data_IF_256959096612
#
_entry.id   IF_256959096612
#
_cell.length_a   1.000
_cell.length_b   1.000
_cell.length_c   1.000
_cell.angle_alpha   90.00
_cell.angle_beta   90.00
_cell.angle_gamma   90.00
#
_symmetry.space_group_name_H-M   'P 1'
#
loop_
_entity.id
_entity.type
_entity.pdbx_description
1 polymer ?
#
# COMPACT_ATOMS: atom_id res chain seq x y z
N UNK A 1 27.92 -8.01 4.46
CA UNK A 1 25.78 -7.96 4.28
C UNK A 1 25.31 -8.72 3.97
N UNK A 2 24.38 -9.16 4.03
CA UNK A 2 23.48 -10.41 3.75
C UNK A 2 22.27 -9.87 3.67
N UNK A 3 21.66 -10.79 2.58
CA UNK A 3 20.08 -10.66 1.88
C UNK A 3 19.39 -11.42 3.36
N UNK A 4 18.17 -10.68 3.60
CA UNK A 4 17.32 -11.43 4.28
C UNK A 4 16.02 -11.64 4.27
N UNK A 5 15.66 -10.27 3.37
CA UNK A 5 13.80 -10.49 2.94
C UNK A 5 14.32 -10.16 1.30
N UNK A 6 13.07 -10.09 0.61
CA UNK A 6 12.71 -10.08 -0.64
C UNK A 6 11.65 -9.57 -0.53
N UNK A 7 11.64 -7.53 -1.64
CA UNK A 7 10.47 -7.17 -1.70
C UNK A 7 9.72 -6.73 -3.03
N UNK A 8 8.84 -6.95 -3.49
CA UNK A 8 8.58 -6.56 -5.09
C UNK A 8 8.10 -5.26 -5.17
N UNK A 9 7.54 -4.51 -3.87
CA UNK A 9 7.36 -3.06 -3.51
C UNK A 9 8.41 -2.36 -2.97
N UNK A 10 8.74 -1.20 -3.30
CA UNK A 10 9.48 -0.28 -2.19
C UNK A 10 9.35 0.42 -1.03
N UNK A 11 7.98 0.24 -1.25
CA UNK A 11 6.86 0.44 0.59
C UNK A 11 7.51 -0.67 1.11
N UNK A 12 6.77 -1.57 1.05
CA UNK A 12 7.00 -2.98 1.43
C UNK A 12 8.84 -3.21 2.11
N UNK A 13 9.32 -2.71 1.23
CA UNK A 13 10.65 -3.10 1.70
C UNK A 13 11.15 -2.08 2.53
N UNK A 14 10.51 -0.86 2.47
CA UNK A 14 10.94 -0.12 3.67
C UNK A 14 10.19 -0.61 4.75
N UNK A 15 8.88 -0.68 4.70
CA UNK A 15 8.80 -1.29 6.48
C UNK A 15 9.26 -2.25 6.63
N UNK A 16 9.51 -3.84 6.03
CA UNK A 16 10.76 -4.51 6.90
C UNK A 16 11.74 -3.65 7.19
N UNK A 17 12.40 -3.15 6.45
CA UNK A 17 13.60 -2.06 6.85
C UNK A 17 13.49 -1.20 8.46
N UNK A 18 12.30 -1.02 8.31
CA UNK A 18 11.62 -0.10 10.37
C UNK A 18 11.53 -1.03 11.04
N UNK A 19 10.99 -1.69 10.56
CA UNK A 19 10.64 -2.99 11.28
C UNK A 19 12.02 -3.63 12.52
N UNK A 20 13.15 -4.00 11.34
CA UNK A 20 14.52 -4.51 11.62
C UNK A 20 15.22 -3.46 12.02
N UNK A 21 15.10 -2.38 12.08
CA UNK A 21 15.59 -0.68 12.97
C UNK A 21 15.10 -0.50 14.21
N UNK A 22 13.71 -0.94 14.04
CA UNK A 22 13.28 -0.55 15.54
C UNK A 22 13.71 -2.19 16.69
N UNK A 23 13.87 -3.29 16.13
CA UNK A 23 14.64 -4.30 16.74
C UNK A 23 16.20 -4.30 16.75
N UNK A 24 16.78 -2.55 16.50
CA UNK A 24 18.30 -2.62 16.38
C UNK A 24 18.76 -3.42 15.74
N UNK A 25 18.29 -3.77 14.42
CA UNK A 25 19.58 -3.93 13.54
C UNK A 25 19.88 -2.86 12.66
N UNK A 26 21.38 -2.95 11.96
CA UNK A 26 21.64 -2.14 10.68
C UNK A 26 21.38 -2.76 9.08
N UNK A 27 19.51 -2.29 9.19
CA UNK A 27 18.77 -2.98 8.21
C UNK A 27 18.73 -1.55 7.03
N UNK A 28 19.08 -1.96 5.55
CA UNK A 28 18.85 -1.05 4.51
C UNK A 28 18.32 -2.06 3.16
N UNK A 29 17.66 -1.30 2.38
CA UNK A 29 17.11 -1.52 1.01
C UNK A 29 18.75 -1.05 0.07
N UNK A 30 19.50 -2.67 -0.36
CA UNK A 30 20.08 -2.58 -1.75
C UNK A 30 19.36 -1.82 -2.50
N UNK A 31 20.04 -0.99 -3.47
CA UNK A 31 19.69 -0.47 -4.76
C UNK A 31 18.98 0.07 -4.60
N UNK A 32 18.61 0.93 -3.93
CA UNK A 32 17.28 1.59 -4.13
C UNK A 32 17.28 3.08 -4.43
N UNK A 33 17.92 3.47 -5.22
CA UNK A 33 18.17 4.76 -6.18
C UNK A 33 18.31 4.29 -7.36
N UNK A 34 18.95 2.83 -8.12
CA UNK A 34 18.62 2.65 -9.67
C UNK A 34 17.74 1.42 -9.60
N UNK A 35 17.07 1.00 -8.97
CA UNK A 35 16.36 0.19 -8.60
C UNK A 35 15.13 1.20 -9.38
N UNK A 36 14.37 1.95 -8.82
CA UNK A 36 13.32 3.15 -8.42
C UNK A 36 13.10 3.94 -9.79
N UNK A 37 14.01 3.82 -10.49
CA UNK A 37 13.99 4.41 -12.05
C UNK A 37 13.25 4.16 -12.87
N UNK A 38 12.47 2.27 -12.81
CA UNK A 38 12.54 1.54 -13.63
C UNK A 38 11.48 0.33 -13.41
N UNK A 39 10.27 0.75 -13.14
CA UNK A 39 9.39 -0.67 -12.73
C UNK A 39 9.64 -2.41 -13.30
N UNK A 40 9.98 -1.99 -14.64
CA UNK A 40 10.20 -3.37 -15.42
C UNK A 40 11.91 -4.32 -14.87
N UNK A 41 12.87 -2.60 -14.53
CA UNK A 41 14.20 -3.33 -13.56
C UNK A 41 13.89 -3.78 -12.31
N UNK A 42 12.75 -3.11 -12.04
CA UNK A 42 12.18 -3.74 -10.49
C UNK A 42 12.51 -5.41 -10.35
N UNK A 43 11.33 -5.83 -11.27
CA UNK A 43 11.29 -7.30 -11.83
C UNK A 43 12.06 -8.15 -12.01
N UNK A 44 12.69 -7.35 -13.04
CA UNK A 44 13.70 -8.16 -13.70
C UNK A 44 14.98 -8.30 -12.55
N UNK A 45 15.54 -7.56 -12.17
CA UNK A 45 15.99 -7.26 -10.45
C UNK A 45 15.86 -8.60 -9.49
N UNK A 46 14.69 -8.95 -9.64
CA UNK A 46 14.21 -10.00 -8.32
C UNK A 46 13.95 -9.02 -7.06
N UNK A 47 13.44 -7.48 -7.29
CA UNK A 47 13.01 -6.20 -6.66
C UNK A 47 14.19 -5.79 -5.66
N UNK A 48 13.51 -5.47 -4.02
CA UNK A 48 14.00 -4.71 -3.41
C UNK A 48 14.48 -5.78 -2.12
N UNK A 49 15.79 -5.66 -2.57
CA UNK A 49 16.77 -6.44 -0.93
C UNK A 49 17.29 -6.30 0.07
N UNK A 50 16.19 -6.76 1.55
CA UNK A 50 16.45 -6.40 2.96
C UNK A 50 17.63 -6.89 3.12
N UNK A 51 19.13 -5.61 3.26
CA UNK A 51 20.56 -6.22 3.71
C UNK A 51 20.52 -6.14 5.56
N UNK A 52 21.03 -6.66 6.03
CA UNK A 52 21.80 -6.39 7.21
C UNK A 52 23.23 -7.17 7.27
N UNK A 53 23.96 -6.68 8.22
CA UNK A 53 25.35 -7.14 8.77
C UNK A 53 25.36 -8.83 8.57
N UNK A 54 26.56 -9.30 8.03
CA UNK A 54 26.39 -11.17 8.04
C UNK A 54 26.33 -11.62 9.51
N UNK A 55 26.68 -11.25 10.22
CA UNK A 55 26.55 -11.37 11.85
C UNK A 55 25.26 -11.31 12.38
N UNK A 56 24.31 -10.61 11.93
CA UNK A 56 23.14 -10.35 12.64
C UNK A 56 22.21 -11.03 11.63
N UNK A 57 22.16 -11.97 10.67
CA UNK A 57 21.24 -12.14 9.76
C UNK A 57 20.60 -13.16 9.67
N UNK A 58 20.79 -14.34 10.29
CA UNK A 58 19.93 -15.21 10.75
C UNK A 58 19.01 -14.55 12.21
N UNK A 59 19.15 -13.97 12.98
CA UNK A 59 17.96 -13.24 13.94
C UNK A 59 17.60 -11.90 13.15
N UNK A 60 17.97 -11.34 12.27
CA UNK A 60 17.08 -10.77 11.46
C UNK A 60 16.12 -11.27 10.59
N UNK A 61 17.04 -12.47 10.25
CA UNK A 61 15.85 -13.46 9.22
C UNK A 61 14.36 -13.94 10.20
N UNK A 62 14.52 -14.41 11.80
CA UNK A 62 13.21 -14.42 12.87
C UNK A 62 12.60 -13.34 13.02
N UNK A 63 13.04 -12.28 12.88
CA UNK A 63 11.87 -11.03 12.83
C UNK A 63 11.50 -11.09 11.87
N UNK A 64 11.99 -11.04 10.80
CA UNK A 64 11.06 -11.27 9.59
C UNK A 64 9.87 -11.82 9.34
N UNK A 65 10.05 -13.26 9.90
CA UNK A 65 9.52 -14.14 10.00
C UNK A 65 8.11 -13.99 10.94
N UNK A 66 8.34 -13.18 11.70
CA UNK A 66 7.99 -12.78 12.69
C UNK A 66 6.91 -11.87 12.54
N UNK A 67 7.53 -11.09 11.20
CA UNK A 67 6.96 -9.75 10.66
C UNK A 67 5.68 -10.67 9.94
N UNK A 68 5.92 -11.23 9.15
CA UNK A 68 5.49 -11.78 7.60
C UNK A 68 4.32 -12.79 8.16
N UNK A 69 4.27 -13.59 9.32
CA UNK A 69 3.16 -14.64 9.71
C UNK A 69 2.06 -13.61 11.10
N UNK A 70 2.70 -11.68 11.12
CA UNK A 70 1.66 -11.49 11.71
C UNK A 70 1.57 -11.51 13.48
N UNK A 71 3.05 -12.38 13.58
CA UNK A 71 3.19 -12.13 14.84
C UNK A 71 3.75 -10.80 15.44
N UNK A 72 4.34 -9.99 14.35
CA UNK A 72 4.49 -8.36 15.07
C UNK A 72 3.57 -7.61 14.28
N UNK A 73 2.29 -8.10 14.80
CA UNK A 73 0.83 -7.13 13.97
C UNK A 73 0.91 -6.14 15.65
N UNK A 74 0.74 -4.84 15.22
CA UNK A 74 0.14 -4.10 16.03
C UNK A 74 -1.00 -4.37 16.45
N UNK A 75 -1.00 -3.95 17.81
CA UNK A 75 -2.26 -4.19 18.99
C UNK A 75 -3.44 -3.37 17.83
N UNK A 76 -4.63 -3.81 17.88
CA UNK A 76 -5.76 -3.15 16.67
C UNK A 76 -6.33 -1.73 17.88
N UNK A 77 -5.88 -1.87 19.19
CA UNK A 77 -6.33 -0.55 20.00
C UNK A 77 -5.21 0.58 19.38
N UNK A 78 -4.08 0.59 18.92
CA UNK A 78 -3.05 1.41 18.80
C UNK A 78 -3.52 1.89 16.90
N UNK A 79 -4.41 1.18 16.18
CA UNK A 79 -4.42 1.36 14.69
C UNK A 79 -5.78 2.25 14.96
N UNK A 80 -5.76 3.57 15.01
CA UNK A 80 -6.85 4.76 14.15
C UNK A 80 -7.70 3.62 13.68
N UNK A 81 -9.04 3.22 13.86
CA UNK A 81 -10.34 3.26 12.98
C UNK A 81 -11.09 3.35 13.06
N UNK A 82 -12.03 4.55 12.13
CA UNK A 82 -13.39 5.16 12.07
C UNK A 82 -14.52 4.29 12.99
N UNK A 83 -14.87 4.64 14.00
CA UNK A 83 -16.43 4.09 14.66
C UNK A 83 -17.29 3.72 13.61
N UNK A 84 -18.14 2.87 13.25
CA UNK A 84 -19.24 2.56 13.17
C UNK A 84 -20.22 3.84 13.20
N UNK A 85 -20.90 4.52 12.11
CA UNK A 85 -22.04 5.16 12.41
C UNK A 85 -23.80 4.52 12.64
N UNK A 86 -23.30 3.57 12.80
CA UNK A 86 -24.83 2.35 13.43
C UNK A 86 -24.62 1.89 14.96
N UNK A 87 -23.27 1.55 15.23
CA UNK A 87 -22.42 0.93 16.32
C UNK A 87 -21.75 1.50 16.95
N UNK A 88 -21.89 2.39 17.98
CA UNK A 88 -20.47 3.39 17.88
C UNK A 88 -19.40 2.78 18.73
N UNK A 89 -19.21 1.32 19.23
CA UNK A 89 -18.64 1.05 19.38
C UNK A 89 -17.29 -0.18 18.94
N UNK A 90 -18.53 -0.07 17.51
CA UNK A 90 -17.70 -1.03 16.67
C UNK A 90 -16.96 -0.35 15.76
N UNK A 91 -15.76 -0.89 15.34
CA UNK A 91 -14.63 -0.05 14.41
C UNK A 91 -15.08 -0.45 13.03
N UNK A 92 -14.60 0.41 12.08
CA UNK A 92 -14.87 -0.76 10.62
C UNK A 92 -13.67 -0.53 10.02
N UNK A 93 -13.44 -1.49 9.20
CA UNK A 93 -12.53 -2.26 8.53
C UNK A 93 -12.46 -1.76 7.36
N UNK A 94 -11.10 -1.36 6.84
CA UNK A 94 -11.23 -0.58 4.78
C UNK A 94 -11.69 -1.65 4.07
N UNK A 95 -12.69 -1.16 3.59
CA UNK A 95 -13.32 -1.66 2.30
C UNK A 95 -12.80 -1.87 1.07
N UNK A 96 -12.33 -3.24 0.71
CA UNK A 96 -11.24 -3.48 -0.10
C UNK A 96 -12.49 -3.46 -1.89
N UNK A 97 -13.69 -3.86 -1.43
CA UNK A 97 -14.36 -3.63 -2.73
C UNK A 97 -14.36 -2.59 -3.80
N UNK A 98 -13.90 -1.16 -3.55
CA UNK A 98 -14.03 0.27 -4.64
C UNK A 98 -12.87 -0.19 -5.18
N UNK A 99 -11.73 -0.91 -4.45
CA UNK A 99 -9.94 -0.75 -5.17
C UNK A 99 -10.26 -2.27 -5.69
N UNK A 100 -11.22 -3.45 -5.48
CA UNK A 100 -10.91 -4.29 -5.95
C UNK A 100 -12.00 -4.31 -7.86
N UNK A 101 -12.99 -3.47 -7.57
CA UNK A 101 -14.16 -3.16 -8.82
C UNK A 101 -12.93 -2.22 -9.84
N UNK A 102 -12.17 -1.24 -9.43
CA UNK A 102 -11.40 -0.40 -10.20
C UNK A 102 -10.23 -0.96 -10.79
N UNK A 103 -9.38 -2.29 -9.88
CA UNK A 103 -8.47 -3.10 -10.73
C UNK A 103 -9.74 -3.80 -12.30
N UNK A 104 -10.27 -4.54 -11.62
CA UNK A 104 -11.30 -5.47 -12.36
C UNK A 104 -11.78 -4.45 -13.59
N UNK A 105 -12.39 -3.44 -13.51
CA UNK A 105 -12.58 -2.59 -14.65
C UNK A 105 -11.09 -2.23 -15.62
N UNK A 106 -9.97 -1.97 -14.75
CA UNK A 106 -9.06 -1.33 -15.39
C UNK A 106 -8.42 -2.89 -15.93
N UNK A 107 -8.41 -4.22 -15.98
CA UNK A 107 -7.93 -5.05 -16.12
C UNK A 107 -8.80 -5.64 -17.63
N UNK A 108 -9.99 -5.64 -17.76
CA UNK A 108 -11.29 -5.73 -18.30
C UNK A 108 -11.02 -4.87 -19.37
N UNK A 109 -10.68 -3.50 -19.27
CA UNK A 109 -10.64 -2.69 -20.31
C UNK A 109 -9.08 -2.61 -21.31
N UNK A 110 -8.28 -2.98 -20.25
CA UNK A 110 -7.05 -3.27 -20.91
C UNK A 110 -6.78 -4.63 -21.88
N UNK A 111 -7.29 -6.16 -21.66
CA UNK A 111 -8.34 -6.54 -22.41
C UNK A 111 -8.47 -6.34 -23.81
N UNK A 112 -9.81 -5.14 -23.14
CA UNK A 112 -10.59 -5.12 -24.68
C UNK A 112 -9.37 -4.13 -25.93
N UNK A 113 -8.63 -3.39 -24.83
CA UNK A 113 -7.82 -2.56 -26.20
C UNK A 113 -6.61 -3.59 -26.53
N UNK A 114 -5.97 -4.50 -25.73
CA UNK A 114 -5.00 -5.46 -26.53
C UNK A 114 -5.85 -6.26 -27.54
N UNK A 115 -7.71 -6.87 -27.31
CA UNK A 115 -8.05 -7.53 -28.44
C UNK A 115 -8.22 -6.60 -29.70
N UNK A 116 -8.17 -5.11 -29.73
CA UNK A 116 -8.47 -4.29 -30.85
C UNK A 116 -7.29 -3.88 -31.69
N UNK A 117 -5.91 -4.15 -30.46
CA UNK A 117 -4.92 -4.17 -31.15
C UNK A 117 -4.36 -5.37 -32.24
N UNK A 118 -4.41 -6.74 -31.30
CA UNK A 118 -4.76 -7.53 -31.85
C UNK A 118 -5.56 -8.09 -33.24
N UNK A 119 -6.46 -7.59 -33.38
CA UNK A 119 -7.85 -7.68 -34.25
C UNK A 119 -7.56 -6.69 -35.81
N UNK A 120 -6.43 -5.62 -35.27
CA UNK A 120 -6.76 -4.80 -36.76
C UNK A 120 -7.92 -3.92 -36.62
N UNK A 121 -8.52 -4.04 -35.82
CA UNK A 121 -9.79 -3.11 -35.99
C UNK A 121 -9.42 -1.13 -35.84
N UNK A 122 -8.95 -0.38 -36.94
CA UNK A 122 -9.13 0.54 -37.20
C UNK A 122 -8.16 1.16 -36.44
N UNK A 123 -6.84 2.32 -37.18
CA UNK A 123 -5.99 2.29 -36.49
C UNK A 123 -6.17 3.72 -35.33
N UNK A 124 -7.36 4.40 -36.12
CA UNK A 124 -7.99 5.89 -35.18
C UNK A 124 -8.42 5.08 -33.98
N UNK A 125 -9.29 4.17 -33.79
CA UNK A 125 -9.93 3.52 -32.61
C UNK A 125 -8.98 2.79 -31.79
N UNK A 126 -7.90 2.39 -32.34
CA UNK A 126 -6.55 2.26 -31.37
C UNK A 126 -6.24 3.23 -30.35
N UNK A 127 -5.50 4.34 -31.11
CA UNK A 127 -5.25 5.54 -30.38
C UNK A 127 -6.24 5.87 -29.14
N UNK A 128 -7.38 6.02 -29.69
CA UNK A 128 -8.56 6.52 -28.13
C UNK A 128 -8.55 5.55 -27.57
N UNK A 129 -8.89 4.44 -27.94
CA UNK A 129 -8.82 3.82 -26.94
C UNK A 129 -7.72 3.51 -25.81
N UNK A 130 -6.66 3.56 -26.67
CA UNK A 130 -5.19 3.14 -25.96
C UNK A 130 -4.83 4.75 -24.85
N UNK A 131 -5.12 5.53 -25.16
CA UNK A 131 -5.25 7.23 -24.61
C UNK A 131 -5.98 7.49 -23.37
N UNK A 132 -7.21 6.10 -23.67
CA UNK A 132 -8.31 6.48 -22.64
C UNK A 132 -7.72 6.67 -21.05
N UNK A 133 -6.93 4.98 -20.73
CA UNK A 133 -6.13 4.74 -19.73
C UNK A 133 -5.33 5.92 -19.12
N UNK A 134 -4.45 6.43 -19.83
CA UNK A 134 -3.38 7.32 -19.53
C UNK A 134 -4.07 9.45 -19.22
N UNK A 135 -5.50 8.96 -19.90
CA UNK A 135 -6.29 10.24 -18.99
C UNK A 135 -6.90 9.92 -17.96
N UNK A 136 -7.61 8.86 -17.32
CA UNK A 136 -7.84 8.36 -16.43
C UNK A 136 -6.53 8.08 -15.31
N UNK A 137 -5.56 8.09 -15.48
CA UNK A 137 -4.31 8.11 -14.85
C UNK A 137 -4.00 9.56 -14.13
N UNK A 138 -4.69 10.50 -15.38
CA UNK A 138 -4.31 12.22 -15.42
C UNK A 138 -5.33 12.79 -14.04
N UNK A 139 -6.63 11.41 -13.86
CA UNK A 139 -7.60 11.66 -13.27
C UNK A 139 -7.51 11.23 -11.77
N UNK A 140 -6.47 10.22 -11.71
CA UNK A 140 -6.25 9.82 -10.60
C UNK A 140 -6.16 10.53 -9.09
N UNK A 141 -5.67 11.82 -8.99
CA UNK A 141 -6.03 12.63 -8.09
C UNK A 141 -7.68 12.79 -7.57
N UNK A 142 -8.61 13.15 -8.55
CA UNK A 142 -9.67 13.17 -8.34
C UNK A 142 -10.71 11.93 -8.30
N UNK A 143 -9.84 10.83 -8.64
CA UNK A 143 -10.84 9.41 -8.25
C UNK A 143 -10.68 8.60 -7.12
N UNK A 144 -9.22 9.25 -6.41
CA UNK A 144 -8.86 8.94 -4.94
C UNK A 144 -9.49 8.69 -4.34
N UNK A 145 -10.81 10.14 -4.18
CA UNK A 145 -12.02 10.03 -3.17
C UNK A 145 -12.98 8.86 -3.18
N UNK A 146 -12.97 8.08 -4.72
CA UNK A 146 -14.04 6.75 -4.67
C UNK A 146 -13.21 5.83 -3.86
N UNK A 147 -11.90 5.63 -3.99
CA UNK A 147 -11.42 4.13 -3.89
C UNK A 147 -10.94 4.40 -1.81
N UNK A 148 -10.49 5.89 -1.65
CA UNK A 148 -9.83 5.94 -0.30
C UNK A 148 -10.98 6.15 0.69
N UNK A 149 -9.80 6.01 1.79
CA UNK A 149 -11.32 6.45 3.35
C UNK A 149 -12.52 5.31 2.97
N UNK A 150 -12.77 4.18 2.32
CA UNK A 150 -14.17 3.87 2.97
C UNK A 150 -13.84 2.64 3.40
N UNK A 151 -15.05 2.50 4.21
CA UNK A 151 -15.06 1.57 5.40
C UNK A 151 -15.87 0.81 5.87
N UNK A 152 -16.01 -0.53 6.03
CA UNK A 152 -17.34 -1.57 6.20
C UNK A 152 -17.03 -1.84 7.80
N UNK A 153 -18.17 -1.86 8.45
CA UNK A 153 -18.86 -2.71 10.14
C UNK A 153 -18.44 -4.28 9.54
N UNK A 154 -17.44 -5.00 10.45
CA UNK A 154 -18.09 -6.24 9.85
C UNK A 154 -18.84 -7.05 10.65
N UNK A 155 -20.08 -6.32 11.82
CA UNK A 155 -20.99 -7.20 12.29
C UNK A 155 -22.19 -6.70 11.43
N UNK A 156 -22.42 -5.08 10.88
CA UNK A 156 -23.48 -4.81 10.20
C UNK A 156 -23.53 -4.75 8.50
N UNK A 157 -22.39 -5.04 8.24
CA UNK A 157 -21.86 -5.12 6.59
C UNK A 157 -21.71 -3.58 5.85
N UNK A 158 -22.61 -2.30 7.01
CA UNK A 158 -22.16 -1.47 6.77
C UNK A 158 -21.46 -0.33 6.15
N UNK A 159 -21.59 0.51 4.81
CA UNK A 159 -19.88 0.60 4.31
C UNK A 159 -19.83 2.23 4.08
N UNK A 160 -19.36 2.88 4.40
CA UNK A 160 -19.00 4.53 4.80
C UNK A 160 -18.10 4.75 4.44
N UNK A 161 -18.21 6.19 4.37
CA UNK A 161 -16.97 6.81 3.93
C UNK A 161 -16.28 7.66 5.95
N UNK A 162 -15.22 7.83 6.36
CA UNK A 162 -14.89 8.36 7.01
C UNK A 162 -14.44 9.73 6.14
N UNK A 163 -14.86 10.71 6.80
CA UNK A 163 -14.45 12.27 6.67
C UNK A 163 -12.68 11.81 7.15
N UNK A 164 -11.76 12.50 5.94
CA UNK A 164 -10.60 12.85 6.10
C UNK A 164 -10.38 13.75 7.51
N UNK A 165 -9.84 13.21 8.42
CA UNK A 165 -9.09 14.11 9.82
C UNK A 165 -8.25 15.38 8.95
N UNK A 166 -8.43 16.37 8.86
CA UNK A 166 -7.61 17.20 8.88
C UNK A 166 -6.34 17.21 8.94
N UNK A 167 -5.15 17.18 8.72
CA UNK A 167 -3.79 16.98 9.23
C UNK A 167 -3.32 17.57 10.27
N UNK A 168 -3.61 19.29 10.51
CA UNK A 168 -3.56 20.09 11.61
C UNK A 168 -4.45 19.67 12.70
N UNK A 169 -5.43 18.87 12.77
CA UNK A 169 -6.11 18.54 14.16
C UNK A 169 -5.39 17.00 14.31
N UNK A 170 -4.76 16.10 13.66
CA UNK A 170 -4.11 15.02 13.99
C UNK A 170 -2.14 15.54 14.66
N UNK A 171 -2.10 16.37 14.22
CA UNK A 171 -0.14 17.50 14.98
C UNK A 171 -1.03 17.63 15.68
N UNK A 172 -2.11 18.58 15.98
CA UNK A 172 -2.37 19.27 17.59
C UNK A 172 -3.08 18.44 18.53
N UNK A 173 -3.50 17.19 18.25
CA UNK A 173 -3.76 16.23 18.97
C UNK A 173 -2.52 15.19 19.47
N UNK A 174 -1.15 15.03 18.90
CA UNK A 174 -0.24 14.47 18.78
C UNK A 174 0.69 15.83 19.84
N UNK A 175 1.01 16.89 19.68
CA UNK A 175 1.44 17.85 20.19
C UNK A 175 0.77 17.96 21.90
N UNK A 176 -0.89 17.67 21.75
CA UNK A 176 -1.22 17.71 23.18
C UNK A 176 -1.01 16.63 23.99
N UNK A 177 -0.76 15.51 23.04
CA UNK A 177 -0.21 13.98 23.82
C UNK A 177 1.31 14.03 24.38
N UNK A 178 1.57 14.56 23.75
CA UNK A 178 3.13 14.72 24.41
C UNK A 178 3.36 15.94 25.44
N UNK A 179 2.64 16.47 25.16
CA UNK A 179 2.14 17.91 26.67
C UNK A 179 1.53 17.43 27.83
N UNK A 180 1.00 16.26 27.71
CA UNK A 180 0.60 15.48 28.97
C UNK A 180 0.99 14.40 29.45
N UNK A 181 2.41 13.90 28.57
CA UNK A 181 3.26 13.15 29.14
C UNK A 181 4.60 13.70 29.39
N UNK A 182 4.73 14.63 29.95
CA UNK A 182 6.18 15.44 30.75
C UNK A 182 5.20 15.78 31.52
#
# INVERSE_FOLDING_TARGET
MRCVDWAAEYLDGHVVVAVLRAEGFDAHLFDEATVRQDWFKILAYGGFRVMVPAREANAARSVVAAYRDGTLALDPGLVEHPACPHFGDLHGEPDPRPRRRLFLAYGLWSAFGFALIVTGLGEDAILVVAALPWLVMLLVPLLRHLAVSRYRCPACAHAWRAAPTAFVRLRQAAETAAAANR
#
